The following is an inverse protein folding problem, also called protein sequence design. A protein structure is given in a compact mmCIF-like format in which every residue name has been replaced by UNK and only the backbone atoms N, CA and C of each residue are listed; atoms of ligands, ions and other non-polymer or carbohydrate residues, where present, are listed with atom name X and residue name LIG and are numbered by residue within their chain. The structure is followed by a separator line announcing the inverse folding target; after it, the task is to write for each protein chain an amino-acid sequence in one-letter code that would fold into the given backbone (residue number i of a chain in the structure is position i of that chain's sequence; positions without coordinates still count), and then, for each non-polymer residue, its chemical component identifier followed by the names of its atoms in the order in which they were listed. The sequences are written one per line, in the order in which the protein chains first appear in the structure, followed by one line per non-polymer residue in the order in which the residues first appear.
data_IF_581643992747
#
_entry.id   IF_581643992747
#
_cell.length_a   1.000
_cell.length_b   1.000
_cell.length_c   1.000
_cell.angle_alpha   90.00
_cell.angle_beta   90.00
_cell.angle_gamma   90.00
#
_symmetry.space_group_name_H-M   'P 1'
#
loop_
_entity.id
_entity.type
_entity.pdbx_description
1 polymer ?
#
# COMPACT_ATOMS: atom_id res chain seq x y z
N UNK A 1 25.15 9.24 6.74
CA UNK A 1 23.64 9.00 6.37
C UNK A 1 22.71 9.80 7.52
N UNK A 2 22.12 10.82 6.74
CA UNK A 2 21.28 12.41 8.02
C UNK A 2 20.18 11.12 8.02
N UNK A 3 20.17 11.48 9.64
CA UNK A 3 19.08 10.63 10.70
C UNK A 3 17.40 11.93 10.05
N UNK A 4 17.01 11.44 9.70
CA UNK A 4 15.15 12.46 9.11
C UNK A 4 14.83 12.29 10.66
N UNK A 5 14.28 13.24 11.45
CA UNK A 5 13.42 12.49 12.64
C UNK A 5 11.95 13.37 12.43
N UNK A 6 11.17 12.91 12.18
CA UNK A 6 9.94 12.96 11.96
C UNK A 6 8.91 13.56 13.56
N UNK A 7 8.25 14.59 13.04
CA UNK A 7 7.42 14.81 14.39
C UNK A 7 5.99 14.03 14.02
N UNK A 8 5.19 14.11 15.56
CA UNK A 8 4.20 13.50 15.52
C UNK A 8 3.07 14.23 14.89
N UNK A 9 2.99 15.46 14.21
CA UNK A 9 2.75 16.23 12.86
C UNK A 9 2.88 15.75 11.72
N UNK A 10 4.07 15.51 11.61
CA UNK A 10 4.80 15.11 9.93
C UNK A 10 4.50 13.65 10.13
N UNK A 11 4.66 12.73 10.70
CA UNK A 11 3.21 11.14 10.79
C UNK A 11 2.16 11.63 10.33
N UNK A 12 0.96 11.93 10.96
CA UNK A 12 -0.09 12.56 10.80
C UNK A 12 -0.44 13.29 9.16
N UNK A 13 0.47 14.26 9.15
CA UNK A 13 0.20 14.76 7.53
C UNK A 13 0.87 13.93 6.51
N UNK A 14 1.58 12.71 6.75
CA UNK A 14 1.59 12.08 6.03
C UNK A 14 0.57 10.85 5.73
N UNK A 15 -0.06 10.28 6.95
CA UNK A 15 -1.11 9.58 7.04
C UNK A 15 -1.93 9.85 6.23
N UNK A 16 -2.61 11.42 5.75
CA UNK A 16 -3.68 12.11 5.42
C UNK A 16 -3.02 11.93 4.18
N UNK A 17 -2.57 12.37 3.92
CA UNK A 17 -1.52 12.14 2.46
C UNK A 17 -1.70 10.62 1.57
N UNK A 18 -1.11 9.47 2.31
CA UNK A 18 -1.05 8.21 2.01
C UNK A 18 -2.53 7.99 1.96
N UNK A 19 -3.47 7.88 2.79
CA UNK A 19 -5.09 7.52 2.50
C UNK A 19 -5.45 8.28 1.30
N UNK A 20 -4.95 9.39 1.05
CA UNK A 20 -6.15 10.72 0.27
C UNK A 20 -5.22 9.93 -1.60
N UNK A 21 -3.79 9.64 -1.45
CA UNK A 21 -3.53 8.79 -2.46
C UNK A 21 -3.79 7.58 -2.98
N UNK A 22 -3.66 6.93 -1.73
CA UNK A 22 -4.73 5.06 -1.98
C UNK A 22 -5.66 5.43 -2.24
N UNK A 23 -6.73 6.57 -1.84
CA UNK A 23 -8.53 6.36 -2.15
C UNK A 23 -8.38 6.84 -3.44
N UNK A 24 -7.13 7.59 -4.24
CA UNK A 24 -7.66 8.08 -5.41
C UNK A 24 -7.06 7.43 -6.66
N UNK A 25 -6.20 6.15 -6.50
CA UNK A 25 -5.53 5.32 -7.38
C UNK A 25 -6.07 3.77 -7.60
N UNK A 26 -6.90 3.86 -6.02
CA UNK A 26 -7.36 2.76 -6.33
C UNK A 26 -7.97 1.86 -7.18
N UNK A 27 -8.98 2.30 -8.24
CA UNK A 27 -9.44 2.20 -8.56
C UNK A 27 -8.17 2.02 -10.51
N UNK A 28 -8.08 3.02 -10.68
CA UNK A 28 -6.93 2.42 -11.37
C UNK A 28 -5.99 1.96 -11.44
N UNK A 29 -5.75 1.27 -9.82
CA UNK A 29 -4.85 0.32 -9.61
C UNK A 29 -5.52 -1.16 -9.96
N UNK A 30 -6.38 -1.36 -9.23
CA UNK A 30 -7.15 -2.32 -10.19
C UNK A 30 -7.66 -2.73 -11.85
N UNK A 31 -7.76 -1.82 -12.39
CA UNK A 31 -7.73 -1.29 -13.77
C UNK A 31 -6.36 -2.51 -14.09
N UNK A 32 -5.52 -1.49 -13.99
CA UNK A 32 -3.93 -1.83 -14.41
C UNK A 32 -3.56 -3.19 -13.87
N UNK A 33 -3.86 -4.03 -12.77
CA UNK A 33 -3.82 -5.55 -12.42
C UNK A 33 -4.14 -6.20 -13.54
N UNK A 34 -5.90 -6.06 -13.54
CA UNK A 34 -7.14 -6.58 -14.86
C UNK A 34 -5.91 -6.75 -15.93
N UNK A 35 -5.70 -5.71 -15.97
CA UNK A 35 -5.41 -5.80 -17.47
C UNK A 35 -3.41 -6.78 -17.67
N UNK A 36 -2.94 -6.65 -16.80
CA UNK A 36 -1.73 -7.25 -17.13
C UNK A 36 -1.34 -8.20 -16.26
N UNK A 37 -2.88 -9.03 -15.83
CA UNK A 37 -2.51 -10.23 -15.19
C UNK A 37 -3.89 -11.16 -15.41
N UNK A 38 -4.73 -11.12 -16.39
CA UNK A 38 -5.15 -12.57 -16.65
C UNK A 38 -4.77 -13.58 -16.20
N UNK A 39 -3.23 -13.73 -15.59
CA UNK A 39 -2.18 -14.86 -15.32
C UNK A 39 -2.68 -15.35 -14.54
N UNK A 40 -2.54 -13.77 -13.30
CA UNK A 40 -2.83 -13.62 -11.90
C UNK A 40 -3.76 -14.72 -11.34
N UNK A 41 -5.52 -14.39 -11.87
CA UNK A 41 -6.78 -14.16 -11.98
C UNK A 41 -6.93 -15.61 -12.19
N UNK A 42 -5.95 -16.11 -13.52
CA UNK A 42 -5.89 -18.07 -13.81
C UNK A 42 -5.51 -18.54 -12.68
N UNK A 43 -4.70 -18.64 -12.09
CA UNK A 43 -4.24 -19.11 -10.74
C UNK A 43 -4.31 -18.91 -9.59
N UNK A 44 -5.62 -18.17 -9.13
CA UNK A 44 -5.97 -17.46 -7.95
C UNK A 44 -7.83 -17.48 -8.06
N UNK A 45 -8.39 -17.91 -9.29
CA UNK A 45 -9.64 -17.96 -9.72
C UNK A 45 -10.79 -17.58 -9.05
N UNK A 46 -11.10 -16.24 -8.91
CA UNK A 46 -12.22 -15.64 -7.83
C UNK A 46 -11.81 -14.79 -6.94
N UNK A 47 -10.57 -14.87 -6.38
CA UNK A 47 -10.35 -14.14 -4.86
C UNK A 47 -9.71 -13.07 -5.17
N UNK A 48 -10.67 -11.70 -5.46
CA UNK A 48 -10.48 -10.50 -5.20
C UNK A 48 -9.91 -9.97 -4.02
N UNK A 49 -10.41 -10.88 -2.94
CA UNK A 49 -9.83 -10.10 -1.64
C UNK A 49 -8.39 -10.71 -1.49
N UNK A 50 -7.78 -11.42 -2.53
CA UNK A 50 -6.18 -11.18 -2.11
C UNK A 50 -5.61 -10.09 -2.91
N UNK A 51 -6.08 -9.31 -3.59
CA UNK A 51 -5.87 -8.53 -4.64
C UNK A 51 -5.84 -7.53 -3.25
N UNK A 52 -6.86 -7.26 -2.12
CA UNK A 52 -6.60 -6.11 -1.71
C UNK A 52 -5.88 -6.81 0.08
N UNK A 53 -5.54 -8.15 0.25
CA UNK A 53 -4.44 -8.28 1.00
C UNK A 53 -3.32 -7.73 1.20
N UNK A 54 -2.53 -7.76 2.14
CA UNK A 54 -1.45 -6.92 2.53
C UNK A 54 0.11 -7.62 1.95
N UNK A 55 -0.46 -8.91 1.49
CA UNK A 55 0.67 -9.95 1.08
C UNK A 55 0.94 -9.57 -0.23
N UNK A 56 -0.48 -9.20 -1.12
CA UNK A 56 -0.44 -8.79 -2.58
C UNK A 56 0.71 -7.63 -3.05
N UNK A 57 0.70 -6.31 -2.12
CA UNK A 57 1.18 -5.24 -2.00
C UNK A 57 2.92 -5.27 -1.60
N UNK A 58 3.06 -6.32 -0.86
CA UNK A 58 4.54 -6.34 -0.14
C UNK A 58 5.40 -7.17 -1.46
N UNK A 59 4.88 -7.38 -3.06
CA UNK A 59 5.69 -7.73 -3.65
C UNK A 59 6.77 -6.94 -3.94
N UNK A 60 7.57 -6.92 -3.82
CA UNK A 60 8.66 -6.09 -4.92
C UNK A 60 8.73 -5.37 -5.86
N UNK A 61 7.85 -6.54 -7.03
CA UNK A 61 8.20 -6.15 -8.66
C UNK A 61 6.40 -4.33 -8.83
N UNK A 62 5.86 -4.58 -7.66
CA UNK A 62 4.87 -3.67 -7.89
C UNK A 62 5.28 -2.14 -7.87
N UNK A 63 5.69 -1.50 -8.95
CA UNK A 63 5.68 -0.37 -9.07
C UNK A 63 4.52 0.53 -9.51
N UNK A 64 3.19 0.42 -8.60
CA UNK A 64 2.86 1.51 -8.74
C UNK A 64 1.95 2.25 -7.54
N UNK A 65 1.55 3.43 -7.83
CA UNK A 65 1.43 4.54 -7.01
C UNK A 65 0.54 3.96 -5.41
N UNK A 66 -0.86 3.42 -5.64
CA UNK A 66 -1.06 2.83 -4.95
C UNK A 66 -0.32 1.68 -4.24
N UNK A 67 -0.23 1.13 -4.26
CA UNK A 67 1.02 -0.49 -4.00
C UNK A 67 1.88 0.24 -3.07
N UNK A 68 2.59 1.38 -3.58
CA UNK A 68 3.68 1.96 -2.68
C UNK A 68 2.95 2.86 -1.42
N UNK A 69 2.01 3.45 -1.62
CA UNK A 69 1.26 4.42 -0.54
C UNK A 69 0.86 2.81 0.23
N UNK A 70 0.15 1.59 -0.01
CA UNK A 70 -0.34 1.02 0.76
C UNK A 70 0.62 0.02 1.70
N UNK A 71 2.13 -0.02 1.14
CA UNK A 71 3.37 -0.48 1.54
C UNK A 71 4.02 0.66 2.94
N UNK A 72 3.57 1.77 2.58
CA UNK A 72 3.87 3.40 3.51
C UNK A 72 3.10 2.98 4.43
N UNK A 73 1.26 3.06 4.10
CA UNK A 73 1.15 2.92 5.31
C UNK A 73 1.00 1.96 6.45
N UNK A 74 1.06 0.61 5.75
CA UNK A 74 1.68 -0.86 6.50
C UNK A 74 2.43 -0.34 7.65
N UNK A 75 3.47 0.44 6.96
CA UNK A 75 4.57 1.13 8.19
C UNK A 75 4.60 1.70 8.61
N UNK A 76 4.10 2.94 8.85
CA UNK A 76 3.63 3.58 9.17
C UNK A 76 2.68 3.21 10.65
N UNK A 77 1.30 2.19 10.37
CA UNK A 77 1.10 1.52 11.30
C UNK A 77 1.52 0.73 12.23
N UNK A 78 2.86 0.03 11.58
CA UNK A 78 3.06 -0.80 12.46
C UNK A 78 4.07 -0.75 13.20
N UNK A 79 5.33 0.69 12.96
CA UNK A 79 6.03 1.33 14.05
C UNK A 79 4.72 1.73 14.74
N UNK A 80 3.73 2.53 14.64
CA UNK A 80 2.96 3.29 16.06
C UNK A 80 2.44 2.33 16.70
N UNK A 81 2.40 0.83 16.05
CA UNK A 81 2.14 -0.46 17.78
C UNK A 81 2.81 -0.75 18.42
N UNK A 82 3.97 -1.02 17.99
CA UNK A 82 5.50 -1.22 18.35
C UNK A 82 6.15 -0.06 19.60
N UNK A 83 5.86 1.33 19.16
CA UNK A 83 6.16 2.78 20.00
C UNK A 83 5.03 3.12 21.39
N UNK A 84 3.67 1.76 20.97
CA UNK A 84 2.24 2.26 21.73
C UNK A 84 2.51 1.62 23.21
N UNK A 85 3.55 0.28 23.58
CA UNK A 85 3.57 -0.45 24.58
C UNK A 85 4.84 -0.21 25.55
#
# INVERSE_FOLDING_TARGET
MTKIELTNEDIKNLKIIIEHLSDSEKKSYEEYIFNDFEDLLDENSGNFDFIFSRDFYNRPEINHIYAITRRASDAINSNFIENSI
#
